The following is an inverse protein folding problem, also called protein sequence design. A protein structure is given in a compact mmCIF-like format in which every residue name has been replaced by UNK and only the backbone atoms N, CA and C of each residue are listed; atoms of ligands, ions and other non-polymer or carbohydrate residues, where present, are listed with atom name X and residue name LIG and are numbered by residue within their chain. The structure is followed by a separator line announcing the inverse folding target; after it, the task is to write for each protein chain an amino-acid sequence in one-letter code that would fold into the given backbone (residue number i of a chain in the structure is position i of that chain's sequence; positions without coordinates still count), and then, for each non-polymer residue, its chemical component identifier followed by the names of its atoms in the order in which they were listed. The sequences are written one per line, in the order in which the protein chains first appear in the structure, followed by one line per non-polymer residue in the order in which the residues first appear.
data_IF_386026166413
#
_entry.id   IF_386026166413
#
_cell.length_a   1.000
_cell.length_b   1.000
_cell.length_c   1.000
_cell.angle_alpha   90.00
_cell.angle_beta   90.00
_cell.angle_gamma   90.00
#
_symmetry.space_group_name_H-M   'P 1'
#
loop_
_entity.id
_entity.type
_entity.pdbx_description
1 polymer ?
#
# COMPACT_ATOMS: atom_id res chain seq x y z
N UNK A 1 -5.85 12.35 13.95
CA UNK A 1 -7.56 11.91 14.44
C UNK A 1 -7.89 10.40 13.96
N UNK A 2 -7.39 9.79 12.69
CA UNK A 2 -7.52 8.43 12.13
C UNK A 2 -7.64 7.36 13.35
N UNK A 3 -6.36 7.30 14.23
CA UNK A 3 -6.33 6.14 14.97
C UNK A 3 -7.22 6.19 16.03
N UNK A 4 -7.72 7.22 16.98
CA UNK A 4 -8.93 7.35 17.88
C UNK A 4 -10.33 7.34 17.24
N UNK A 5 -10.58 7.35 15.82
CA UNK A 5 -11.90 6.77 15.15
C UNK A 5 -11.74 5.18 15.29
N UNK A 6 -10.40 4.62 14.74
CA UNK A 6 -10.15 3.34 14.31
C UNK A 6 -10.85 2.60 15.41
N UNK A 7 -10.84 2.76 16.72
CA UNK A 7 -11.41 1.78 17.52
C UNK A 7 -12.97 1.09 17.31
N UNK A 8 -13.70 2.46 16.89
CA UNK A 8 -14.85 2.59 16.78
C UNK A 8 -15.19 1.70 14.88
N UNK A 9 -14.38 1.54 14.35
CA UNK A 9 -14.39 0.68 12.87
C UNK A 9 -15.00 -0.53 13.25
N UNK A 10 -16.25 -1.17 12.48
CA UNK A 10 -16.41 -2.44 12.54
C UNK A 10 -16.47 -3.30 11.16
N UNK A 11 -14.99 -2.84 11.09
CA UNK A 11 -14.29 -4.35 10.03
C UNK A 11 -14.81 -4.90 9.65
N UNK A 12 -15.43 -6.05 10.28
CA UNK A 12 -16.23 -7.54 10.26
C UNK A 12 -17.38 -7.19 9.79
N UNK A 13 -17.76 -6.23 8.90
CA UNK A 13 -19.45 -5.74 7.76
C UNK A 13 -19.01 -5.64 6.62
N UNK A 14 -17.17 -5.44 6.37
CA UNK A 14 -17.07 -5.45 5.05
C UNK A 14 -16.92 -7.27 4.33
N UNK A 15 -17.42 -6.95 3.50
CA UNK A 15 -17.34 -8.72 2.75
C UNK A 15 -16.80 -8.23 1.74
N UNK A 16 -15.14 -8.67 1.45
CA UNK A 16 -14.17 -8.22 0.40
C UNK A 16 -14.26 -9.57 -0.62
N UNK A 17 -15.30 -10.95 -0.85
CA UNK A 17 -15.01 -11.77 -1.21
C UNK A 17 -16.43 -11.58 -2.21
N UNK A 18 -17.19 -10.37 -2.65
CA UNK A 18 -18.33 -10.21 -3.00
C UNK A 18 -18.09 -9.99 -4.62
N UNK A 19 -18.40 -10.32 -5.36
CA UNK A 19 -18.44 -9.69 -6.76
C UNK A 19 -19.02 -8.19 -7.01
N UNK A 20 -17.97 -7.51 -7.79
CA UNK A 20 -18.42 -5.75 -7.82
C UNK A 20 -19.60 -5.07 -8.25
N UNK A 21 -20.09 -4.67 -7.59
CA UNK A 21 -21.63 -4.28 -8.36
C UNK A 21 -21.24 -3.10 -8.99
N UNK A 22 -21.43 -3.00 -10.40
CA UNK A 22 -22.00 -1.65 -10.81
C UNK A 22 -22.58 -0.89 -10.64
N UNK A 23 -22.53 0.92 -9.78
CA UNK A 23 -23.43 1.26 -9.71
C UNK A 23 -24.35 2.16 -11.23
N UNK A 24 -25.35 2.19 -10.37
CA UNK A 24 -26.17 3.16 -12.36
C UNK A 24 -25.29 3.93 -12.68
N UNK A 25 -25.41 3.32 -13.93
CA UNK A 25 -24.29 5.06 -14.66
C UNK A 25 -25.23 6.27 -14.36
N UNK A 26 -26.58 6.29 -14.38
CA UNK A 26 -27.15 7.06 -15.23
C UNK A 26 -27.21 7.99 -13.71
N UNK A 27 -26.56 7.69 -12.32
CA UNK A 27 -26.74 8.23 -10.76
C UNK A 27 -24.87 8.59 -10.97
N UNK A 28 -24.17 7.91 -11.30
CA UNK A 28 -23.02 7.92 -10.86
C UNK A 28 -21.54 8.32 -12.35
N UNK A 29 -22.75 8.03 -13.40
CA UNK A 29 -21.49 8.51 -14.61
C UNK A 29 -20.96 7.05 -14.74
N UNK A 30 -20.06 7.22 -15.98
CA UNK A 30 -19.52 5.79 -16.72
C UNK A 30 -17.98 5.68 -15.67
N UNK A 31 -16.93 4.71 -15.56
CA UNK A 31 -16.31 4.45 -14.83
C UNK A 31 -14.78 4.69 -15.31
N UNK A 32 -14.53 5.70 -14.27
CA UNK A 32 -13.37 6.48 -14.71
C UNK A 32 -12.20 6.18 -15.09
N UNK A 33 -11.02 6.53 -16.53
CA UNK A 33 -10.02 5.63 -16.46
C UNK A 33 -9.22 5.12 -15.22
N UNK A 34 -8.52 3.86 -15.04
CA UNK A 34 -7.79 3.16 -14.22
C UNK A 34 -6.69 4.30 -14.20
N UNK A 35 -6.26 5.45 -13.18
CA UNK A 35 -4.98 5.76 -13.07
C UNK A 35 -4.65 5.47 -11.89
N UNK A 36 -3.71 6.11 -11.34
CA UNK A 36 -2.44 5.43 -10.29
C UNK A 36 -3.96 5.11 -8.95
N UNK A 37 -4.88 5.88 -8.77
CA UNK A 37 -5.88 5.22 -7.96
C UNK A 37 -6.55 4.37 -7.62
N UNK A 38 -7.10 3.75 -9.16
CA UNK A 38 -7.32 2.57 -9.11
C UNK A 38 -6.25 1.66 -8.78
N UNK A 39 -5.21 1.36 -9.13
CA UNK A 39 -3.94 0.51 -9.20
C UNK A 39 -3.58 0.42 -7.36
N UNK A 40 -3.57 1.66 -6.74
CA UNK A 40 -3.28 2.23 -4.88
C UNK A 40 -4.76 1.35 -4.63
N UNK A 41 -6.22 1.62 -4.78
CA UNK A 41 -6.82 1.33 -4.16
C UNK A 41 -6.92 -0.38 -4.36
N UNK A 42 -6.66 -0.99 -4.96
CA UNK A 42 -6.96 -2.37 -5.44
C UNK A 42 -5.94 -3.23 -4.91
N UNK A 43 -4.64 -2.48 -4.64
CA UNK A 43 -3.22 -3.21 -3.98
C UNK A 43 -3.57 -2.92 -2.37
N UNK A 44 -4.26 -1.86 -2.35
CA UNK A 44 -4.51 -1.76 -0.72
C UNK A 44 -5.48 -2.66 -0.27
N UNK A 45 -6.37 -2.45 -0.89
CA UNK A 45 -7.56 -3.83 -0.86
C UNK A 45 -6.39 -5.07 -0.49
N UNK A 46 -5.88 -5.65 -1.52
CA UNK A 46 -5.09 -7.36 -1.86
C UNK A 46 -4.22 -6.99 -0.34
N UNK A 47 -3.80 -6.43 0.06
CA UNK A 47 -2.92 -5.71 0.86
C UNK A 47 -3.82 -6.28 2.38
N UNK A 48 -5.05 -5.32 2.55
CA UNK A 48 -5.68 -6.00 3.78
C UNK A 48 -6.40 -7.54 3.13
N UNK A 49 -6.07 -8.30 2.45
CA UNK A 49 -6.56 -9.76 2.52
C UNK A 49 -4.97 -10.14 3.08
N UNK A 50 -3.95 -9.45 2.40
CA UNK A 50 -2.65 -10.41 2.17
C UNK A 50 -2.87 -11.33 1.25
N UNK A 51 -3.26 -10.66 -0.04
CA UNK A 51 -3.15 -11.39 -1.16
C UNK A 51 -1.95 -10.80 -1.87
N UNK A 52 -0.65 -10.93 -1.30
CA UNK A 52 0.55 -10.42 -1.63
C UNK A 52 0.94 -10.36 -3.23
N UNK A 53 0.55 -11.55 -3.88
CA UNK A 53 0.54 -11.68 -5.18
C UNK A 53 -0.23 -10.79 -6.18
N UNK A 54 -1.56 -10.83 -5.79
CA UNK A 54 -1.59 -9.66 -6.09
C UNK A 54 -2.01 -7.88 -6.34
N UNK A 55 -1.55 -7.56 -5.36
CA UNK A 55 -0.09 -6.69 -5.06
C UNK A 55 0.52 -6.14 -5.91
N UNK A 56 1.55 -7.24 -5.98
CA UNK A 56 2.76 -7.17 -6.75
C UNK A 56 1.98 -6.44 -7.99
N UNK A 57 1.37 -7.58 -8.85
CA UNK A 57 0.59 -7.54 -9.80
C UNK A 57 0.15 -6.22 -10.58
N UNK A 58 -0.49 -5.76 -9.44
CA UNK A 58 -0.78 -4.25 -9.60
C UNK A 58 0.19 -3.35 -9.51
N UNK A 59 1.07 -3.58 -9.01
CA UNK A 59 1.98 -2.28 -8.98
C UNK A 59 3.11 -2.56 -9.77
N UNK A 60 3.20 -3.64 -11.10
CA UNK A 60 4.10 -4.24 -12.11
C UNK A 60 3.42 -3.18 -12.86
N UNK A 61 2.03 -3.58 -13.21
CA UNK A 61 1.31 -2.85 -14.15
C UNK A 61 1.05 -1.02 -13.81
N UNK A 62 0.87 -1.08 -13.12
CA UNK A 62 1.17 0.83 -12.50
C UNK A 62 2.63 1.42 -12.94
N UNK A 63 3.37 0.92 -12.70
CA UNK A 63 5.05 0.76 -12.55
C UNK A 63 4.75 0.92 -14.70
N UNK A 64 4.55 -0.10 -15.41
CA UNK A 64 4.66 -0.30 -16.67
C UNK A 64 3.90 0.78 -17.58
N UNK A 65 2.87 0.92 -17.08
CA UNK A 65 1.91 2.70 -17.52
C UNK A 65 2.69 3.97 -17.18
N UNK A 66 3.65 3.67 -16.16
CA UNK A 66 4.08 5.16 -15.80
C UNK A 66 3.22 6.07 -14.60
N UNK A 67 2.60 5.03 -14.16
CA UNK A 67 1.53 5.86 -13.17
C UNK A 67 2.41 5.95 -12.11
N UNK A 68 1.89 7.14 -11.62
CA UNK A 68 2.58 7.66 -10.32
C UNK A 68 1.40 8.49 -8.92
N UNK A 69 2.47 7.95 -7.50
CA UNK A 69 1.38 8.48 -6.99
C UNK A 69 0.80 9.75 -6.57
N UNK A 70 -0.13 10.21 -6.30
CA UNK A 70 -0.27 11.44 -5.51
C UNK A 70 0.11 12.02 -4.40
N UNK A 71 0.23 10.92 -3.50
CA UNK A 71 0.95 10.61 -2.01
C UNK A 71 1.63 9.70 -2.11
N UNK A 72 3.11 9.91 -1.48
CA UNK A 72 4.12 8.75 -0.92
C UNK A 72 3.45 8.02 -0.35
N UNK A 73 2.54 8.02 0.95
CA UNK A 73 2.03 6.92 1.32
C UNK A 73 1.36 5.99 0.50
N UNK A 74 0.87 6.30 -0.64
CA UNK A 74 0.01 5.47 -1.34
C UNK A 74 0.90 4.12 -1.97
N UNK A 75 2.17 4.19 -2.13
CA UNK A 75 3.20 3.83 -2.10
C UNK A 75 3.73 2.54 -1.04
N UNK A 76 2.81 2.18 -0.03
CA UNK A 76 3.45 1.52 1.45
C UNK A 76 2.78 0.27 0.49
N UNK A 77 1.46 -0.24 0.41
CA UNK A 77 1.04 -1.25 -0.17
C UNK A 77 1.92 -2.31 -1.14
N UNK A 78 2.72 -1.23 -2.08
CA UNK A 78 3.61 -1.82 -3.45
C UNK A 78 5.08 -1.84 -2.40
N UNK A 79 5.19 -1.37 -1.74
CA UNK A 79 6.59 -1.73 -0.63
C UNK A 79 6.67 -3.16 -0.21
N UNK A 80 5.64 -3.12 0.39
CA UNK A 80 5.69 -4.42 1.43
C UNK A 80 5.53 -5.31 0.48
N UNK A 81 4.81 -5.87 -0.55
CA UNK A 81 4.45 -6.55 -1.44
C UNK A 81 5.77 -6.90 -2.23
N UNK A 82 6.71 -5.97 -2.33
CA UNK A 82 7.96 -5.96 -3.32
C UNK A 82 8.61 -6.96 -2.38
N UNK A 83 8.61 -6.32 -0.90
CA UNK A 83 9.56 -6.75 0.13
C UNK A 83 9.19 -8.45 0.28
N UNK A 84 8.22 -8.63 0.76
CA UNK A 84 7.71 -9.81 0.29
C UNK A 84 7.91 -10.81 -0.70
N UNK A 85 8.00 -10.52 -2.02
CA UNK A 85 8.05 -11.00 -3.24
C UNK A 85 9.62 -10.73 -3.54
N UNK A 86 10.52 -10.85 -2.61
CA UNK A 86 11.95 -10.51 -2.99
C UNK A 86 12.59 -9.76 -4.18
N UNK A 87 11.61 -8.70 -4.37
CA UNK A 87 11.91 -7.52 -5.28
C UNK A 87 12.63 -6.79 -4.89
N UNK A 88 13.63 -6.75 -4.47
CA UNK A 88 14.44 -5.43 -3.65
C UNK A 88 14.73 -4.25 -4.26
N UNK A 89 15.00 -4.45 -5.79
CA UNK A 89 15.32 -3.22 -6.45
C UNK A 89 13.93 -2.35 -6.54
N UNK A 90 12.97 -2.86 -7.07
CA UNK A 90 11.71 -1.60 -6.70
C UNK A 90 11.23 -1.39 -5.25
N UNK A 91 11.68 -2.20 -4.32
CA UNK A 91 11.52 -1.83 -2.76
C UNK A 91 12.36 -0.39 -2.85
N UNK A 92 14.01 -0.83 -3.01
CA UNK A 92 14.27 0.59 -2.84
C UNK A 92 14.69 1.67 -3.43
N UNK A 93 13.49 1.60 -4.80
CA UNK A 93 12.84 2.78 -5.67
C UNK A 93 11.96 3.57 -4.62
N UNK A 94 11.12 2.80 -4.26
CA UNK A 94 9.84 3.30 -2.77
C UNK A 94 10.63 3.96 -1.80
N UNK A 95 11.31 3.14 -1.45
CA UNK A 95 12.33 3.53 -0.23
C UNK A 95 12.72 4.79 -0.23
N UNK A 96 13.22 4.99 -1.65
CA UNK A 96 13.97 6.38 -1.96
C UNK A 96 13.37 7.29 -2.37
N UNK A 97 11.96 7.48 -2.35
CA UNK A 97 10.93 8.13 -2.78
C UNK A 97 10.52 8.56 -1.54
N UNK A 98 10.18 7.34 -0.47
CA UNK A 98 9.81 8.03 0.57
C UNK A 98 10.60 8.93 1.91
N UNK A 99 12.24 8.63 1.64
CA UNK A 99 13.00 9.38 2.40
C UNK A 99 13.05 10.53 2.11
N UNK A 100 12.72 11.01 1.06
CA UNK A 100 12.27 12.37 0.69
C UNK A 100 11.46 13.67 1.12
N UNK A 101 10.67 12.40 2.52
CA UNK A 101 9.91 13.53 2.84
C UNK A 101 9.99 13.02 4.61
N UNK A 102 10.78 13.99 5.57
CA UNK A 102 11.07 13.05 7.01
C UNK A 102 9.95 12.94 8.13
N UNK A 103 8.86 13.42 7.32
CA UNK A 103 7.40 13.34 8.19
C UNK A 103 6.74 11.80 7.88
N UNK A 104 6.73 11.36 6.75
CA UNK A 104 6.49 10.17 5.96
C UNK A 104 7.42 9.13 6.58
N UNK A 105 8.63 9.53 6.81
CA UNK A 105 9.80 8.72 6.84
C UNK A 105 9.53 8.13 8.26
N UNK A 106 9.33 8.92 9.15
CA UNK A 106 9.34 8.51 10.60
C UNK A 106 8.10 8.29 10.58
N UNK A 107 6.67 8.34 10.33
CA UNK A 107 5.42 7.71 10.95
C UNK A 107 5.75 6.27 10.03
N UNK A 108 6.01 6.12 9.17
CA UNK A 108 6.55 4.49 8.75
C UNK A 108 7.19 4.15 9.52
N UNK A 109 8.36 4.74 9.98
CA UNK A 109 9.21 3.87 10.95
C UNK A 109 8.41 3.63 12.43
N UNK A 110 7.99 4.80 12.88
CA UNK A 110 7.47 4.33 14.22
C UNK A 110 6.16 3.06 13.89
N UNK A 111 5.38 3.07 12.72
CA UNK A 111 4.42 1.93 12.74
C UNK A 111 5.50 0.59 12.62
N UNK A 112 6.04 0.39 11.55
CA UNK A 112 6.92 -0.94 11.68
C UNK A 112 7.48 -1.07 12.78
N UNK A 113 8.44 -0.21 13.47
CA UNK A 113 8.98 -0.72 14.91
C UNK A 113 7.73 -1.15 15.94
N UNK A 114 6.71 -0.46 16.02
CA UNK A 114 5.63 -0.91 16.82
C UNK A 114 4.51 -2.40 16.25
N UNK A 115 4.89 -2.75 15.29
CA UNK A 115 4.08 -3.73 14.98
C UNK A 115 5.35 -4.52 14.33
N UNK A 116 6.46 -5.20 14.94
CA UNK A 116 7.39 -5.81 14.53
C UNK A 116 7.42 -7.09 13.38
N UNK A 117 5.90 -7.64 13.83
CA UNK A 117 5.18 -8.77 13.14
C UNK A 117 4.95 -8.78 11.98
N UNK A 118 4.42 -7.66 11.83
CA UNK A 118 3.42 -7.26 10.61
C UNK A 118 4.39 -6.25 8.99
N UNK A 119 4.14 -7.07 8.10
CA UNK A 119 3.48 -7.75 7.78
C UNK A 119 4.18 -9.20 7.27
N UNK A 120 5.75 -9.18 8.02
CA UNK A 120 6.55 -10.83 8.57
C UNK A 120 7.52 -9.66 9.05
N UNK A 121 8.08 -10.64 10.06
CA UNK A 121 9.47 -10.12 11.04
C UNK A 121 10.50 -10.00 9.17
N UNK A 122 11.05 -10.96 8.85
CA UNK A 122 11.99 -10.33 7.41
C UNK A 122 11.67 -9.06 6.70
N UNK A 123 10.50 -9.06 6.60
CA UNK A 123 10.15 -7.44 5.83
C UNK A 123 10.37 -6.64 7.09
N UNK A 124 10.20 -6.18 7.99
CA UNK A 124 10.57 -5.76 9.25
C UNK A 124 11.93 -5.28 9.26
N UNK A 125 12.85 -6.55 9.51
CA UNK A 125 14.50 -6.37 9.43
C UNK A 125 14.58 -5.59 7.69
N UNK A 126 14.13 -5.58 6.72
CA UNK A 126 14.60 -5.11 5.96
C UNK A 126 13.97 -3.86 5.80
N UNK A 127 13.05 -3.26 6.27
CA UNK A 127 12.87 -2.12 6.50
C UNK A 127 13.37 -1.12 7.43
N UNK A 128 13.91 -1.79 8.57
CA UNK A 128 14.72 -1.32 9.48
C UNK A 128 15.80 -1.02 9.23
N UNK A 129 16.60 -2.09 8.44
CA UNK A 129 17.83 -1.26 7.88
C UNK A 129 18.25 -0.32 6.77
N UNK A 130 17.12 -0.32 5.82
CA UNK A 130 16.98 0.83 4.85
C UNK A 130 16.09 1.78 4.34
N UNK A 131 14.95 1.86 5.53
CA UNK A 131 14.02 2.90 5.52
C UNK A 131 14.86 3.85 7.20
N UNK A 132 14.63 3.05 8.40
CA UNK A 132 14.65 3.40 9.28
C UNK A 132 16.08 3.56 10.10
N UNK A 133 17.63 3.13 8.92
CA UNK A 133 18.71 2.84 9.67
C UNK A 133 19.61 4.46 8.98
N UNK A 134 18.79 4.76 8.12
CA UNK A 134 19.41 5.82 7.07
C UNK A 134 19.61 7.01 7.77
N UNK A 135 21.00 7.75 7.52
CA UNK A 135 20.48 8.79 8.69
C UNK A 135 20.85 10.40 7.58
#
# INVERSE_FOLDING_TARGET
MVRLAAQYSKIERIIPDRPSVLPPQTIFGEEPEHTWCYYYQKASLARQLQDWDEVVRLGDIASQEGLKPFDRSEQIPFLEGYILADRFDKAQEIIADILKLEILTKETCDYYLANPDYPSPSTNEYLFQNLCGVK
#
